data_IF_102390809220
#
_entry.id   IF_102390809220
#
_cell.length_a   1.000
_cell.length_b   1.000
_cell.length_c   1.000
_cell.angle_alpha   90.00
_cell.angle_beta   90.00
_cell.angle_gamma   90.00
#
_symmetry.space_group_name_H-M   'P 1'
#
loop_
_entity.id
_entity.type
_entity.pdbx_description
1 polymer ?
#
# COMPACT_ATOMS: atom_id res chain seq x y z
N UNK A 1 17.42 -17.68 -6.08
CA UNK A 1 16.10 -17.57 -6.19
C UNK A 1 15.16 -17.95 -5.40
N UNK A 2 14.79 -17.31 -4.50
CA UNK A 2 13.83 -17.99 -3.42
C UNK A 2 12.39 -17.57 -3.28
N UNK A 3 11.96 -18.67 -3.31
CA UNK A 3 10.08 -19.13 -3.35
C UNK A 3 9.75 -18.92 -1.96
N UNK A 4 8.52 -17.74 -2.43
CA UNK A 4 7.80 -17.09 -1.07
C UNK A 4 6.65 -17.57 -0.96
N UNK A 5 5.82 -18.82 -0.18
CA UNK A 5 4.34 -19.50 -0.50
C UNK A 5 3.67 -18.89 0.92
N UNK A 6 2.19 -18.07 0.59
CA UNK A 6 1.11 -17.85 1.45
C UNK A 6 0.31 -18.97 1.36
N UNK A 7 -0.54 -19.14 2.55
CA UNK A 7 -1.63 -20.57 2.94
C UNK A 7 -2.56 -19.31 3.73
N UNK A 8 -4.32 -19.89 3.61
CA UNK A 8 -5.27 -19.04 4.11
C UNK A 8 -5.51 -19.80 5.05
N UNK A 9 -5.76 -18.91 6.29
CA UNK A 9 -7.15 -19.42 7.39
C UNK A 9 -8.02 -18.87 7.02
N UNK A 10 -9.43 -19.88 7.15
CA UNK A 10 -10.52 -19.72 7.28
C UNK A 10 -11.26 -19.74 8.93
N UNK A 11 -12.17 -19.00 8.69
CA UNK A 11 -13.09 -18.66 10.19
C UNK A 11 -14.29 -18.57 9.85
N UNK A 12 -15.35 -20.02 10.78
CA UNK A 12 -16.89 -20.07 10.43
C UNK A 12 -17.55 -18.93 11.04
N UNK A 13 -18.63 -18.98 11.05
CA UNK A 13 -19.73 -17.76 11.11
C UNK A 13 -20.64 -18.74 11.75
N UNK A 14 -21.44 -18.52 12.91
CA UNK A 14 -21.86 -19.33 13.81
C UNK A 14 -23.45 -17.89 13.77
N UNK A 15 -24.39 -18.37 13.16
CA UNK A 15 -25.97 -17.72 13.13
C UNK A 15 -26.90 -18.73 14.40
N UNK A 16 -28.02 -17.57 14.42
CA UNK A 16 -28.80 -17.90 15.80
C UNK A 16 -29.18 -16.94 16.59
N UNK A 17 -30.10 -16.25 16.93
CA UNK A 17 -32.67 -17.18 16.02
C UNK A 17 -32.60 -16.26 17.32
N UNK A 18 -33.88 -15.56 16.76
CA UNK A 18 -35.08 -14.57 17.39
C UNK A 18 -35.73 -15.84 19.03
N UNK A 19 -36.27 -14.78 19.79
CA UNK A 19 -37.48 -14.38 19.53
C UNK A 19 -38.18 -13.61 20.35
N UNK A 20 -39.28 -13.04 20.38
CA UNK A 20 -40.08 -12.27 20.73
C UNK A 20 -40.92 -12.59 22.09
N UNK A 21 -41.31 -11.06 23.00
CA UNK A 21 -42.38 -10.64 23.75
C UNK A 21 -41.80 -10.24 25.39
N UNK A 22 -42.80 -9.36 25.82
CA UNK A 22 -43.77 -8.72 25.40
C UNK A 22 -43.77 -7.31 26.48
N UNK A 23 -44.19 -6.02 25.77
CA UNK A 23 -44.51 -4.89 26.58
C UNK A 23 -44.37 -4.51 28.12
N UNK A 24 -43.75 -3.34 28.44
CA UNK A 24 -43.67 -2.66 29.55
C UNK A 24 -43.51 -1.20 29.30
N UNK A 25 -45.57 -0.36 29.77
CA UNK A 25 -45.00 1.23 29.43
C UNK A 25 -44.40 2.02 30.51
N UNK A 26 -43.22 2.65 29.88
CA UNK A 26 -42.30 3.80 30.53
C UNK A 26 -42.17 5.14 29.86
N UNK A 27 -42.47 6.41 30.33
CA UNK A 27 -42.33 7.63 30.23
C UNK A 27 -40.99 7.98 29.27
N UNK A 28 -41.58 8.93 28.38
CA UNK A 28 -40.61 10.19 27.38
C UNK A 28 -39.42 9.74 27.33
N UNK A 29 -39.15 9.24 25.84
CA UNK A 29 -38.13 10.04 25.40
C UNK A 29 -38.25 9.91 23.84
N UNK A 30 -38.62 11.57 23.50
CA UNK A 30 -38.30 11.84 22.38
C UNK A 30 -37.14 11.41 21.23
N UNK A 31 -37.23 10.57 20.57
CA UNK A 31 -35.93 9.83 19.62
C UNK A 31 -34.99 10.62 19.80
N UNK A 32 -33.67 11.25 20.33
CA UNK A 32 -32.66 11.11 19.50
C UNK A 32 -32.22 9.94 18.34
N UNK A 33 -32.69 10.53 17.24
CA UNK A 33 -31.91 9.63 15.74
C UNK A 33 -30.31 9.75 16.06
N UNK A 34 -30.07 8.63 16.65
CA UNK A 34 -28.37 8.30 16.74
C UNK A 34 -28.58 8.36 14.95
N UNK A 35 -27.81 9.49 14.37
CA UNK A 35 -27.19 9.24 13.33
C UNK A 35 -26.19 8.16 13.27
N UNK A 36 -26.46 7.54 12.46
CA UNK A 36 -25.03 6.48 12.14
C UNK A 36 -24.37 7.55 11.78
N UNK A 37 -23.05 7.60 12.54
CA UNK A 37 -21.77 8.24 12.11
C UNK A 37 -21.55 7.64 10.86
N UNK A 38 -21.36 7.98 9.96
CA UNK A 38 -21.14 7.99 8.59
C UNK A 38 -19.70 7.49 9.12
N UNK A 39 -19.22 6.00 8.71
CA UNK A 39 -18.24 5.92 9.26
C UNK A 39 -17.20 6.31 8.39
N UNK A 40 -16.55 7.06 8.69
CA UNK A 40 -15.89 8.28 8.00
C UNK A 40 -14.32 7.70 6.78
N UNK A 41 -14.97 7.27 5.50
CA UNK A 41 -13.88 6.30 4.90
C UNK A 41 -12.68 6.47 5.12
N UNK A 42 -11.37 5.16 5.22
CA UNK A 42 -10.77 5.64 5.12
C UNK A 42 -9.85 6.72 4.31
N UNK A 43 -8.88 7.52 5.26
CA UNK A 43 -8.09 8.48 4.50
C UNK A 43 -6.84 7.66 3.94
N UNK A 44 -7.17 7.77 2.89
CA UNK A 44 -5.94 7.37 1.75
C UNK A 44 -5.79 5.96 2.10
N UNK A 45 -6.11 4.55 0.55
CA UNK A 45 -5.57 3.57 0.90
C UNK A 45 -3.82 3.39 1.84
N UNK A 46 -3.34 4.54 1.06
CA UNK A 46 -1.57 4.74 1.76
C UNK A 46 -1.81 4.93 3.16
N UNK A 47 -2.89 5.41 3.94
CA UNK A 47 -2.39 6.00 5.41
C UNK A 47 -2.86 4.66 6.04
N UNK A 48 -3.32 3.57 5.62
CA UNK A 48 -3.63 2.11 6.55
C UNK A 48 -2.77 0.99 5.62
N UNK A 49 -1.48 1.47 5.42
CA UNK A 49 -0.38 0.69 5.10
C UNK A 49 0.29 0.44 5.96
N UNK A 50 -0.29 -0.76 7.21
CA UNK A 50 0.94 -1.27 8.23
C UNK A 50 2.10 -2.17 7.66
N UNK A 51 3.02 -1.93 6.98
CA UNK A 51 4.00 -2.67 7.13
C UNK A 51 4.84 -3.31 8.53
N UNK A 52 5.26 -4.40 8.27
CA UNK A 52 6.43 -4.80 8.99
C UNK A 52 7.68 -5.41 8.74
N UNK A 53 8.86 -4.90 9.19
CA UNK A 53 10.44 -4.99 8.88
C UNK A 53 10.21 -6.27 9.66
N UNK A 54 10.61 -7.20 8.89
CA UNK A 54 11.42 -8.21 9.54
C UNK A 54 13.17 -7.64 9.60
N UNK A 55 14.06 -8.00 10.33
CA UNK A 55 15.05 -6.95 10.61
C UNK A 55 15.43 -6.89 11.87
N UNK A 56 16.34 -6.29 12.59
CA UNK A 56 17.17 -5.78 13.44
C UNK A 56 15.92 -6.30 14.49
N UNK A 57 16.35 -6.21 16.03
CA UNK A 57 15.38 -6.79 17.37
C UNK A 57 16.06 -5.41 17.93
N UNK A 58 16.82 -4.26 17.36
CA UNK A 58 17.35 -3.14 18.51
C UNK A 58 16.12 -2.20 17.74
N UNK A 59 15.29 -1.89 18.82
CA UNK A 59 14.23 -0.67 18.64
C UNK A 59 14.76 0.60 18.29
N UNK A 60 15.75 0.72 18.55
CA UNK A 60 16.42 2.19 17.81
C UNK A 60 16.03 2.11 16.00
N UNK A 61 17.06 1.22 15.80
CA UNK A 61 16.83 0.78 14.54
C UNK A 61 15.38 0.66 13.60
N UNK A 62 14.50 -0.16 14.27
CA UNK A 62 13.38 -0.42 13.65
C UNK A 62 12.81 1.22 14.21
N UNK A 63 12.85 2.03 14.76
CA UNK A 63 12.46 3.68 15.19
C UNK A 63 12.71 3.86 13.35
N UNK A 64 14.17 3.96 13.13
CA UNK A 64 14.85 4.65 12.04
C UNK A 64 14.14 4.23 10.52
N UNK A 65 14.00 3.14 10.42
CA UNK A 65 13.44 2.69 9.44
C UNK A 65 12.00 2.96 9.27
N UNK A 66 11.04 2.88 10.46
CA UNK A 66 9.86 2.98 10.51
C UNK A 66 9.94 4.86 9.72
N UNK A 67 10.79 5.72 10.45
CA UNK A 67 10.71 7.35 10.08
C UNK A 67 10.74 7.26 9.09
N UNK A 68 12.00 6.37 7.83
CA UNK A 68 12.15 6.79 6.47
C UNK A 68 11.02 5.92 6.01
N UNK A 69 10.62 4.83 5.90
CA UNK A 69 8.88 4.04 5.38
C UNK A 69 7.98 5.52 5.78
N UNK A 70 7.58 5.98 6.44
CA UNK A 70 6.61 6.81 7.08
C UNK A 70 6.87 8.20 6.00
N UNK A 71 8.40 8.73 5.93
CA UNK A 71 8.64 9.92 5.26
C UNK A 71 8.36 9.76 3.61
N UNK A 72 8.74 8.27 3.25
CA UNK A 72 8.01 7.75 1.61
C UNK A 72 7.04 7.65 1.41
N UNK A 73 6.25 6.98 2.30
CA UNK A 73 4.92 6.97 2.58
C UNK A 73 4.31 8.21 2.07
N UNK A 74 4.11 9.04 3.07
CA UNK A 74 3.81 10.04 3.22
C UNK A 74 3.94 11.37 1.84
N UNK A 75 5.55 11.04 1.30
CA UNK A 75 5.54 11.76 -0.19
C UNK A 75 5.03 11.16 -1.30
N UNK A 76 4.60 9.85 -1.34
CA UNK A 76 4.20 9.01 -2.18
C UNK A 76 2.52 9.22 -1.74
N UNK A 77 2.15 9.82 -0.78
CA UNK A 77 0.49 9.74 -0.79
C UNK A 77 0.20 11.16 -1.68
N UNK A 78 1.34 11.83 -1.48
CA UNK A 78 1.23 13.26 -1.95
C UNK A 78 1.01 13.63 -3.48
N UNK A 79 2.49 12.83 -3.88
CA UNK A 79 2.36 13.07 -5.57
C UNK A 79 1.44 12.27 -5.70
N UNK A 80 0.67 11.12 -5.74
CA UNK A 80 -0.41 10.22 -6.02
C UNK A 80 -1.75 11.09 -5.74
N UNK A 81 -1.98 12.16 -5.22
CA UNK A 81 -2.80 13.27 -4.55
C UNK A 81 -2.80 14.41 -5.59
N UNK A 82 -1.56 14.53 -6.19
CA UNK A 82 -1.03 15.86 -6.99
C UNK A 82 -1.36 15.67 -8.34
N UNK A 83 -2.34 16.45 -8.85
CA UNK A 83 -2.74 16.57 -9.95
C UNK A 83 -1.57 17.58 -10.99
N UNK A 84 -0.70 16.65 -11.74
CA UNK A 84 0.02 17.49 -12.85
C UNK A 84 -0.98 18.73 -14.06
N UNK A 85 -0.01 20.03 -14.01
CA UNK A 85 -0.55 21.01 -14.97
C UNK A 85 -1.61 20.13 -16.06
N UNK A 86 -0.42 18.99 -16.77
CA UNK A 86 -1.13 18.64 -18.00
C UNK A 86 -2.36 17.47 -17.91
N UNK A 87 -2.86 17.23 -16.97
CA UNK A 87 -4.05 16.60 -16.11
C UNK A 87 -5.43 16.42 -17.05
N UNK A 88 -5.20 16.01 -17.80
CA UNK A 88 -7.07 15.72 -18.43
C UNK A 88 -7.34 14.76 -17.86
N UNK A 89 -9.31 15.35 -16.99
CA UNK A 89 -9.30 14.20 -16.00
C UNK A 89 -10.33 13.32 -16.93
N UNK A 90 -10.38 13.06 -18.49
CA UNK A 90 -11.19 11.85 -18.80
C UNK A 90 -10.65 10.56 -18.71
N UNK A 91 -9.55 10.37 -18.51
CA UNK A 91 -9.45 9.14 -17.74
C UNK A 91 -8.46 8.51 -17.11
N UNK A 92 -8.52 9.79 -15.68
CA UNK A 92 -7.57 9.29 -14.59
C UNK A 92 -8.32 7.80 -13.67
N UNK A 93 -7.34 7.14 -13.66
CA UNK A 93 -7.44 5.87 -12.92
C UNK A 93 -7.35 5.76 -11.55
N UNK A 94 -7.08 7.21 -11.23
CA UNK A 94 -6.80 7.62 -9.82
C UNK A 94 -5.48 7.41 -8.83
N UNK A 95 -4.64 6.86 -9.75
CA UNK A 95 -3.29 6.54 -9.52
C UNK A 95 -2.00 7.47 -10.28
N UNK A 96 -1.86 8.40 -9.69
CA UNK A 96 -1.02 8.99 -10.26
C UNK A 96 -0.50 9.45 -11.94
N UNK A 97 -2.07 9.24 -12.81
CA UNK A 97 -1.86 9.23 -13.96
C UNK A 97 -0.94 10.43 -14.82
N UNK A 98 -0.86 11.45 -13.80
CA UNK A 98 -0.58 12.53 -14.28
C UNK A 98 0.67 12.86 -14.35
N UNK A 99 0.97 11.94 -13.88
CA UNK A 99 2.55 12.24 -13.41
C UNK A 99 3.73 10.81 -13.93
N UNK A 100 2.63 10.00 -13.46
CA UNK A 100 3.47 8.60 -14.55
C UNK A 100 2.29 7.53 -15.47
N UNK A 101 1.83 7.62 -16.56
CA UNK A 101 0.91 7.71 -17.08
C UNK A 101 1.12 6.35 -17.55
N UNK A 102 2.20 5.70 -17.85
CA UNK A 102 2.78 4.16 -18.11
C UNK A 102 2.41 3.52 -16.62
N UNK A 103 2.58 3.70 -15.86
CA UNK A 103 2.75 3.24 -14.31
C UNK A 103 1.32 3.31 -13.95
N UNK A 104 0.44 4.30 -14.54
CA UNK A 104 -1.20 4.24 -14.31
C UNK A 104 -1.60 3.26 -14.86
N UNK A 105 -1.89 3.20 -16.09
CA UNK A 105 -2.00 2.18 -17.33
C UNK A 105 -1.23 0.78 -16.79
N UNK A 106 -0.07 0.47 -16.28
CA UNK A 106 0.31 -0.79 -15.97
C UNK A 106 -0.46 -1.68 -14.62
N UNK A 107 -0.48 -0.13 -13.54
CA UNK A 107 -1.38 -0.81 -12.42
C UNK A 107 -2.54 -1.27 -12.75
N UNK A 108 -3.68 -0.10 -13.67
CA UNK A 108 -4.49 -0.56 -14.04
C UNK A 108 -5.07 -1.88 -14.92
N UNK A 109 -3.75 -2.29 -15.63
CA UNK A 109 -4.38 -3.49 -16.27
C UNK A 109 -3.89 -4.84 -15.49
N UNK A 110 -3.41 -4.31 -14.18
CA UNK A 110 -3.42 -5.84 -13.31
C UNK A 110 -4.21 -5.90 -12.73
N UNK A 111 -5.52 -4.89 -12.19
CA UNK A 111 -6.35 -4.71 -11.34
C UNK A 111 -7.31 -6.04 -11.63
N UNK A 112 -7.69 -6.51 -12.81
CA UNK A 112 -8.28 -7.83 -13.37
C UNK A 112 -7.58 -8.87 -13.09
N UNK A 113 -6.31 -9.01 -12.93
CA UNK A 113 -5.39 -10.12 -12.93
C UNK A 113 -5.65 -11.21 -11.44
N UNK A 114 -5.25 -12.44 -11.36
CA UNK A 114 -4.88 -13.17 -10.57
C UNK A 114 -3.83 -12.64 -9.49
N UNK A 115 -3.75 -12.97 -8.44
CA UNK A 115 -2.33 -12.82 -7.33
C UNK A 115 -1.10 -12.72 -8.42
N UNK A 116 -1.05 -14.78 -8.47
CA UNK A 116 0.41 -14.68 -9.28
C UNK A 116 0.61 -13.83 -10.61
N UNK A 117 -0.54 -13.25 -11.53
CA UNK A 117 0.05 -12.54 -12.58
C UNK A 117 0.78 -11.59 -11.92
N UNK A 118 -0.53 -11.02 -10.72
CA UNK A 118 -0.07 -9.29 -10.66
C UNK A 118 1.37 -9.64 -10.12
N UNK A 119 2.06 -10.69 -9.19
CA UNK A 119 3.11 -10.66 -8.31
C UNK A 119 4.16 -10.88 -9.66
N UNK A 120 3.91 -11.91 -10.64
CA UNK A 120 5.05 -11.89 -11.55
C UNK A 120 5.28 -10.87 -12.65
N UNK A 121 3.80 -10.07 -12.68
CA UNK A 121 4.27 -9.17 -14.12
C UNK A 121 4.90 -8.03 -13.01
N UNK A 122 4.46 -7.75 -11.95
CA UNK A 122 5.35 -6.66 -10.99
C UNK A 122 6.33 -6.66 -11.05
N UNK A 123 7.09 -7.79 -10.54
CA UNK A 123 8.24 -8.26 -10.04
C UNK A 123 8.98 -7.72 -11.69
N UNK A 124 9.18 -8.64 -12.41
CA UNK A 124 9.38 -8.32 -14.24
C UNK A 124 9.48 -6.83 -14.74
N UNK A 125 8.24 -6.08 -13.97
CA UNK A 125 8.19 -5.12 -14.58
C UNK A 125 9.46 -4.19 -14.23
N UNK A 126 9.51 -4.02 -12.39
CA UNK A 126 10.53 -3.19 -11.85
C UNK A 126 11.67 -3.61 -11.75
N UNK A 127 12.15 -5.21 -12.24
CA UNK A 127 13.82 -5.02 -12.53
C UNK A 127 14.36 -5.37 -14.16
N UNK A 128 13.29 -4.37 -14.84
CA UNK A 128 13.94 -4.24 -15.86
C UNK A 128 15.07 -2.63 -15.72
N UNK A 129 14.32 -1.73 -14.98
CA UNK A 129 15.35 -1.16 -14.41
C UNK A 129 16.58 -1.22 -14.05
N UNK A 130 17.56 0.35 -13.73
CA UNK A 130 18.92 -0.31 -13.64
C UNK A 130 18.87 -0.30 -11.92
N UNK A 131 19.74 -0.73 -11.72
CA UNK A 131 20.33 -0.64 -10.41
C UNK A 131 21.14 0.73 -9.82
N UNK A 132 20.92 1.22 -9.08
CA UNK A 132 21.08 2.57 -8.93
C UNK A 132 21.76 3.02 -7.31
N UNK A 133 22.40 2.80 -6.73
CA UNK A 133 22.96 3.30 -5.19
C UNK A 133 22.80 5.17 -5.08
N UNK A 134 22.36 4.97 -3.77
CA UNK A 134 21.94 6.15 -3.03
C UNK A 134 22.81 7.51 -3.35
N UNK A 135 23.89 7.45 -2.71
CA UNK A 135 25.00 8.17 -3.39
C UNK A 135 25.38 8.85 -4.60
N UNK A 136 25.42 7.66 -5.80
CA UNK A 136 25.01 8.03 -7.04
C UNK A 136 23.97 8.84 -7.27
N UNK A 137 23.08 8.42 -6.76
CA UNK A 137 21.73 8.87 -7.13
C UNK A 137 20.93 9.91 -6.59
N UNK A 138 21.06 10.30 -5.64
CA UNK A 138 20.30 11.31 -4.61
C UNK A 138 21.71 12.11 -3.84
N UNK A 139 23.15 11.48 -4.34
CA UNK A 139 23.96 12.29 -3.12
C UNK A 139 23.55 12.13 -1.61
N UNK A 140 23.08 11.19 -0.99
CA UNK A 140 22.51 10.54 0.40
C UNK A 140 23.23 9.27 0.48
N UNK A 141 23.41 9.34 1.56
CA UNK A 141 23.92 7.27 2.21
C UNK A 141 22.86 6.94 2.12
N UNK A 142 21.27 7.12 2.26
CA UNK A 142 20.12 6.29 2.43
C UNK A 142 18.88 6.99 2.24
N UNK A 143 18.15 6.36 1.02
CA UNK A 143 16.89 7.21 0.51
C UNK A 143 16.04 6.81 0.13
N UNK A 144 14.79 6.74 0.72
CA UNK A 144 13.84 5.54 0.34
C UNK A 144 12.92 6.52 -0.78
N UNK A 145 13.40 6.03 -2.08
CA UNK A 145 12.42 6.62 -2.87
C UNK A 145 10.72 6.31 -3.05
N UNK A 146 10.02 7.10 -3.32
CA UNK A 146 8.84 6.98 -4.11
C UNK A 146 8.70 5.97 -4.92
N UNK A 147 7.50 5.06 -5.54
CA UNK A 147 7.28 4.70 -6.64
C UNK A 147 7.53 5.54 -7.85
N UNK A 148 7.06 6.89 -8.12
CA UNK A 148 7.21 7.79 -8.78
C UNK A 148 8.26 8.15 -9.20
N UNK A 149 9.22 8.30 -7.81
CA UNK A 149 11.07 8.91 -8.45
C UNK A 149 11.24 7.63 -8.74
N UNK A 150 11.57 6.77 -8.11
CA UNK A 150 11.84 4.88 -8.78
C UNK A 150 11.76 5.19 -10.12
N UNK A 151 10.53 5.07 -10.54
CA UNK A 151 10.48 5.05 -11.82
C UNK A 151 11.18 6.27 -12.88
N UNK A 152 11.43 7.07 -12.52
CA UNK A 152 12.33 8.51 -12.93
C UNK A 152 13.51 8.17 -12.93
N UNK A 153 14.14 7.86 -11.36
CA UNK A 153 15.52 7.85 -10.98
C UNK A 153 16.59 6.72 -10.80
N UNK A 154 15.39 5.36 -11.32
CA UNK A 154 15.58 3.99 -10.65
C UNK A 154 16.14 4.11 -9.01
N UNK A 155 16.80 3.13 -8.72
CA UNK A 155 17.25 2.68 -6.88
C UNK A 155 18.01 1.37 -6.70
N UNK A 156 18.35 1.55 -5.62
CA UNK A 156 18.04 0.47 -4.88
C UNK A 156 17.41 -0.71 -4.54
N UNK A 157 17.81 -1.23 -3.21
CA UNK A 157 17.27 -2.86 -3.15
C UNK A 157 15.70 -2.22 -2.08
N UNK A 158 15.67 -1.73 -1.39
CA UNK A 158 14.50 -0.59 -0.82
C UNK A 158 13.58 -0.28 -1.99
N UNK A 159 13.64 0.43 -2.79
CA UNK A 159 13.23 1.34 -4.28
C UNK A 159 12.82 0.21 -4.76
N UNK A 160 13.52 -0.79 -5.04
CA UNK A 160 12.50 -1.97 -6.14
C UNK A 160 11.88 -2.78 -4.85
N UNK A 161 11.61 -2.83 -3.73
CA UNK A 161 11.10 -3.80 -2.87
C UNK A 161 9.66 -2.35 -2.73
N UNK A 162 9.74 -1.17 -2.40
CA UNK A 162 8.55 -0.29 -2.31
C UNK A 162 7.68 0.05 -3.21
N UNK A 163 8.05 -0.20 -4.28
CA UNK A 163 7.89 0.45 -5.95
C UNK A 163 6.83 -0.75 -5.83
N UNK A 164 7.61 -2.30 -5.79
CA UNK A 164 6.79 -3.33 -6.43
C UNK A 164 5.77 -3.43 -4.76
N UNK A 165 5.23 -3.66 -3.80
CA UNK A 165 4.57 -3.02 -2.57
C UNK A 165 3.80 -2.17 -3.10
N UNK A 166 3.86 -1.21 -3.40
CA UNK A 166 3.13 0.27 -3.90
C UNK A 166 1.62 -0.16 -5.06
N UNK A 167 2.67 -0.65 -5.97
CA UNK A 167 2.39 -1.23 -7.50
C UNK A 167 0.96 -2.58 -7.20
N UNK A 168 1.69 -3.26 -6.13
CA UNK A 168 0.60 -4.46 -5.93
C UNK A 168 -0.56 -3.90 -5.17
N UNK A 169 -0.47 -2.80 -4.10
CA UNK A 169 -1.21 -2.33 -3.81
C UNK A 169 -2.40 -1.30 -4.28
N UNK A 170 -2.29 -0.64 -5.00
CA UNK A 170 -2.81 -0.36 -5.94
C UNK A 170 -3.31 -0.91 -7.13
N UNK A 171 -2.79 -2.32 -7.27
CA UNK A 171 -3.56 -3.27 -8.27
C UNK A 171 -4.73 -3.74 -7.04
N UNK A 172 -4.78 -3.42 -5.98
CA UNK A 172 -5.28 -3.82 -5.43
C UNK A 172 -5.57 -5.19 -4.75
N UNK A 173 -4.50 -5.79 -4.76
CA UNK A 173 -3.24 -6.60 -3.78
C UNK A 173 -3.66 -6.40 -2.14
N UNK A 174 -4.12 -7.22 -1.16
CA UNK A 174 -4.74 -6.69 0.06
C UNK A 174 -3.17 -6.64 1.25
N UNK A 175 -3.29 -5.29 1.86
CA UNK A 175 -2.27 -5.23 2.54
C UNK A 175 -1.87 -6.26 3.50
N UNK A 176 -2.88 -6.80 4.07
CA UNK A 176 -1.87 -7.34 4.97
C UNK A 176 -2.02 -9.03 4.54
N UNK A 177 -1.37 -9.44 3.29
CA UNK A 177 -0.57 -10.42 2.43
C UNK A 177 0.18 -10.35 2.27
N UNK A 178 1.27 -8.51 2.08
CA UNK A 178 2.59 -8.46 1.60
C UNK A 178 3.49 -8.16 3.10
N UNK A 179 4.39 -7.98 3.17
CA UNK A 179 5.22 -7.51 3.73
C UNK A 179 6.52 -6.85 3.04
N UNK A 180 7.10 -5.94 3.46
CA UNK A 180 8.39 -5.51 3.59
C UNK A 180 9.70 -6.16 4.08
N UNK A 181 10.42 -7.12 3.57
CA UNK A 181 11.75 -7.46 4.55
C UNK A 181 12.66 -7.21 4.46
N UNK A 182 13.87 -6.73 5.61
CA UNK A 182 14.94 -6.43 5.36
C UNK A 182 15.75 -7.39 6.06
N UNK A 183 17.10 -8.03 5.03
CA UNK A 183 17.91 -9.04 5.21
C UNK A 183 19.08 -8.32 5.01
N UNK A 184 19.86 -9.46 6.02
CA UNK A 184 21.39 -9.07 5.74
C UNK A 184 22.14 -10.09 4.82
N UNK A 185 22.22 -9.47 3.83
CA UNK A 185 23.57 -9.80 2.98
C UNK A 185 24.43 -10.51 3.28
N UNK A 186 24.79 -11.88 3.40
CA UNK A 186 26.33 -12.07 3.47
C UNK A 186 27.60 -12.30 2.50
N UNK A 187 26.83 -11.99 1.65
CA UNK A 187 27.55 -12.94 -0.11
C UNK A 187 28.73 -11.66 -0.13
#
# INVERSE_FOLDING_TARGET
MSTAFVFPRHSFRRTGGRSLRAVAIGLALLSAVASESAAGLPSSLSDQIAVAFSGSQDPRWQADMFKKWQGMKDRNSAQIKAKGPACQPARASGIGDCILPEWARFVTALKGANDAKKLNATNLEMNRRAYIQDPVNWGLPDYWATPVEFFQRKGDCEDFATSKFFTLLYAGLRNDTMKVVIVNDLN
#
